data_IF_252753393769
#
_entry.id   IF_252753393769
#
_cell.length_a   1.000
_cell.length_b   1.000
_cell.length_c   1.000
_cell.angle_alpha   90.00
_cell.angle_beta   90.00
_cell.angle_gamma   90.00
#
_symmetry.space_group_name_H-M   'P 1'
#
loop_
_entity.id
_entity.type
_entity.pdbx_description
1 polymer ?
#
# COMPACT_ATOMS: atom_id res chain seq x y z
N UNK A 1 7.74 4.11 14.54
CA UNK A 1 7.78 3.59 13.15
C UNK A 1 7.44 5.03 12.28
N UNK A 2 8.40 5.38 11.11
CA UNK A 2 8.01 7.16 11.13
C UNK A 2 7.22 6.98 9.93
N UNK A 3 6.54 7.80 9.19
CA UNK A 3 5.48 8.00 8.48
C UNK A 3 5.85 8.16 7.24
N UNK A 4 6.28 7.74 6.13
CA UNK A 4 7.07 7.69 4.92
C UNK A 4 7.07 9.35 4.46
N UNK A 5 5.84 10.33 4.58
CA UNK A 5 5.75 11.46 4.42
C UNK A 5 6.85 12.35 4.49
N UNK A 6 6.85 11.99 6.11
CA UNK A 6 8.35 12.83 6.80
C UNK A 6 9.50 12.75 6.48
N UNK A 7 9.40 11.97 5.58
CA UNK A 7 11.21 11.61 4.89
C UNK A 7 11.16 11.76 3.14
N UNK A 8 10.14 12.34 2.96
CA UNK A 8 9.84 12.79 1.18
C UNK A 8 11.03 14.33 1.11
N UNK A 9 11.60 14.39 0.56
CA UNK A 9 12.05 15.82 0.20
C UNK A 9 11.21 16.96 -0.80
N UNK A 10 10.33 16.53 -1.62
CA UNK A 10 9.58 17.02 -2.36
C UNK A 10 8.40 16.07 -2.39
N UNK A 11 7.13 16.92 -3.44
CA UNK A 11 6.54 16.09 -4.01
C UNK A 11 6.11 15.28 -5.54
N UNK A 12 7.64 15.32 -5.60
CA UNK A 12 8.13 14.72 -6.91
C UNK A 12 7.71 12.99 -7.15
N UNK A 13 7.86 12.60 -8.26
CA UNK A 13 7.49 11.63 -8.76
C UNK A 13 8.35 10.65 -7.90
N UNK A 14 7.83 9.62 -6.99
CA UNK A 14 9.28 8.82 -6.19
C UNK A 14 8.94 7.11 -6.21
N UNK A 15 9.43 6.19 -5.95
CA UNK A 15 9.71 4.91 -5.68
C UNK A 15 10.05 4.49 -4.08
N UNK A 16 8.63 3.29 -4.09
CA UNK A 16 9.53 2.21 -2.76
C UNK A 16 9.96 1.06 -3.17
N UNK A 17 10.96 0.54 -2.52
CA UNK A 17 11.26 -0.69 -2.49
C UNK A 17 11.14 -1.52 -1.31
N UNK A 18 10.88 -2.64 -1.46
CA UNK A 18 11.02 -3.61 0.29
C UNK A 18 10.00 -3.83 0.80
N UNK A 19 8.93 -3.25 -0.06
CA UNK A 19 7.37 -3.35 0.68
C UNK A 19 6.77 -4.62 1.79
N UNK A 20 6.07 -4.26 2.37
CA UNK A 20 6.01 -5.22 3.25
C UNK A 20 4.19 -4.98 3.63
N UNK A 21 3.40 -5.40 3.10
CA UNK A 21 2.34 -5.47 3.37
C UNK A 21 1.90 -6.24 5.07
N UNK A 22 1.07 -4.78 5.69
CA UNK A 22 0.47 -5.46 7.21
C UNK A 22 -0.79 -5.31 7.17
N UNK A 23 -1.72 -4.76 6.31
CA UNK A 23 -3.30 -5.43 6.14
C UNK A 23 -3.74 -4.67 5.04
N UNK A 24 -4.50 -5.19 4.80
CA UNK A 24 -5.56 -4.92 3.32
C UNK A 24 -7.08 -4.38 3.57
N UNK A 25 -7.38 -2.96 3.88
CA UNK A 25 -8.44 -2.33 3.51
C UNK A 25 -9.83 -2.55 2.68
N UNK A 26 -10.87 -3.31 3.08
CA UNK A 26 -11.98 -2.81 2.13
C UNK A 26 -12.61 -2.33 2.16
N UNK A 27 -13.17 -1.18 2.04
CA UNK A 27 -14.60 0.34 2.79
C UNK A 27 -15.55 0.00 1.59
N UNK A 28 -15.95 1.11 1.96
CA UNK A 28 -17.35 1.28 0.98
C UNK A 28 -17.04 2.21 -0.45
N UNK A 29 -15.91 2.36 -0.76
CA UNK A 29 -15.48 2.96 -2.23
C UNK A 29 -15.14 2.14 -2.68
N UNK A 30 -14.75 2.67 -4.20
CA UNK A 30 -14.33 1.25 -5.52
C UNK A 30 -12.62 1.41 -5.20
N UNK A 31 -12.03 1.52 -3.89
CA UNK A 31 -11.07 2.02 -4.30
C UNK A 31 -10.64 1.00 -2.63
N UNK A 32 -8.78 0.26 -2.96
CA UNK A 32 -8.56 -0.46 -1.65
C UNK A 32 -7.74 0.31 -1.04
N UNK A 33 -7.67 0.41 0.17
CA UNK A 33 -5.93 0.56 0.90
C UNK A 33 -5.15 -0.46 1.46
N UNK A 34 -4.03 -0.52 1.04
CA UNK A 34 -3.07 -1.14 1.70
C UNK A 34 -2.12 -0.39 2.73
N UNK A 35 -2.19 -1.08 3.90
CA UNK A 35 -1.61 -0.67 5.33
C UNK A 35 0.32 -1.53 4.87
N UNK A 36 0.95 -0.54 4.84
CA UNK A 36 2.26 -1.13 4.70
C UNK A 36 3.60 -0.48 5.35
N UNK A 37 4.88 -1.24 5.06
CA UNK A 37 5.98 -0.73 5.38
C UNK A 37 7.39 -1.08 4.23
N UNK A 38 8.22 -0.03 4.35
CA UNK A 38 9.26 0.33 3.04
C UNK A 38 10.78 0.68 4.05
N UNK A 39 11.41 0.51 3.31
CA UNK A 39 12.44 0.98 4.46
C UNK A 39 12.97 1.89 3.17
N UNK A 40 13.57 3.12 3.36
CA UNK A 40 13.71 4.41 2.93
C UNK A 40 14.85 5.02 3.77
N UNK A 41 15.44 5.47 2.59
CA UNK A 41 16.92 6.31 3.54
C UNK A 41 17.17 5.80 4.90
N UNK A 42 17.67 4.07 4.89
CA UNK A 42 17.80 2.82 5.50
C UNK A 42 17.19 3.22 6.66
N UNK A 43 15.92 3.81 7.15
CA UNK A 43 15.29 3.93 8.02
C UNK A 43 13.92 3.29 8.01
N UNK A 44 12.63 2.32 8.48
CA UNK A 44 11.70 1.99 8.69
C UNK A 44 10.34 3.30 8.60
N UNK A 45 9.48 2.81 7.57
CA UNK A 45 8.88 3.95 7.40
C UNK A 45 7.25 2.83 7.04
N UNK A 46 6.42 3.76 7.59
CA UNK A 46 4.77 3.13 7.57
C UNK A 46 4.38 4.27 6.15
N UNK A 47 3.34 3.68 5.82
CA UNK A 47 2.58 4.56 4.62
C UNK A 47 1.00 3.83 4.20
N UNK A 48 0.34 4.55 3.68
CA UNK A 48 -1.43 3.48 3.11
C UNK A 48 -1.03 3.91 2.02
N UNK A 49 -1.40 3.20 0.81
CA UNK A 49 -1.43 2.80 -0.36
C UNK A 49 -2.96 3.15 -0.75
N UNK A 50 -3.63 3.85 -1.12
CA UNK A 50 -5.01 3.67 -2.51
C UNK A 50 -4.42 3.24 -3.62
N UNK A 51 -5.76 2.18 -4.18
CA UNK A 51 -5.26 1.76 -5.15
C UNK A 51 -6.66 1.16 -5.94
N UNK A 52 -6.86 1.05 -6.99
CA UNK A 52 -7.82 0.23 -7.91
C UNK A 52 -8.06 -1.30 -7.46
N UNK A 53 -9.36 -1.76 -7.38
CA UNK A 53 -9.55 -3.20 -7.11
C UNK A 53 -8.49 -4.23 -8.37
N UNK A 54 -8.41 -3.54 -9.30
CA UNK A 54 -7.91 -4.38 -9.93
C UNK A 54 -6.44 -3.96 -9.93
N UNK A 55 -5.19 -3.16 -9.95
CA UNK A 55 -4.20 -3.15 -9.08
C UNK A 55 -3.97 -4.29 -8.14
N UNK A 56 -4.63 -4.17 -7.03
CA UNK A 56 -4.98 -5.82 -6.12
C UNK A 56 -4.52 -6.36 -6.70
N UNK A 57 -5.13 -7.45 -7.89
CA UNK A 57 -4.71 -8.39 -8.39
C UNK A 57 -3.49 -8.55 -8.49
N UNK A 58 -2.35 -7.58 -9.57
CA UNK A 58 -0.90 -7.55 -9.94
C UNK A 58 -0.77 -7.33 -8.48
N UNK A 59 -0.59 -7.06 -7.56
CA UNK A 59 -0.04 -6.78 -6.08
C UNK A 59 -0.16 -8.13 -5.35
N UNK A 60 -1.27 -9.04 -5.52
CA UNK A 60 -1.17 -10.01 -4.98
C UNK A 60 -0.67 -11.56 -5.62
N UNK A 61 -0.44 -11.25 -7.19
CA UNK A 61 0.34 -12.13 -7.70
C UNK A 61 1.89 -12.03 -7.42
N UNK A 62 2.33 -10.90 -6.94
CA UNK A 62 3.82 -10.65 -6.80
C UNK A 62 3.90 -10.85 -5.18
N UNK A 63 3.19 -11.19 -4.29
CA UNK A 63 3.43 -11.94 -2.70
C UNK A 63 4.16 -12.77 -2.58
N UNK A 64 5.27 -13.45 -3.69
CA UNK A 64 5.84 -14.76 -4.00
C UNK A 64 5.32 -15.76 -3.42
N UNK A 65 5.60 -16.48 -2.59
CA UNK A 65 4.85 -17.89 -2.34
C UNK A 65 3.76 -17.88 -1.52
N UNK A 66 3.30 -16.45 -1.33
CA UNK A 66 2.28 -15.89 -0.54
C UNK A 66 1.18 -15.96 -1.68
N UNK A 67 1.55 -15.67 -3.11
CA UNK A 67 0.43 -15.34 -3.38
C UNK A 67 -0.62 -15.94 -3.73
N UNK A 68 -1.07 -17.50 -3.81
CA UNK A 68 -1.91 -18.07 -4.02
C UNK A 68 -3.31 -18.35 -2.44
N UNK A 69 -2.56 -18.54 -0.99
CA UNK A 69 -3.26 -18.18 0.17
C UNK A 69 -3.32 -16.90 0.31
N UNK A 70 -2.97 -15.82 -0.11
CA UNK A 70 -3.31 -14.19 -0.11
C UNK A 70 -4.99 -14.18 -1.08
N UNK A 71 -4.47 -14.77 -2.01
CA UNK A 71 -5.51 -14.69 -3.04
C UNK A 71 -6.82 -15.52 -2.37
N UNK A 72 -7.06 -16.30 -2.07
CA UNK A 72 -7.42 -17.40 -1.42
C UNK A 72 -8.68 -16.43 -0.25
N UNK A 73 -7.43 -15.99 0.77
CA UNK A 73 -7.95 -15.37 1.84
C UNK A 73 -8.95 -13.41 1.23
N UNK A 74 -8.65 -13.25 -0.01
CA UNK A 74 -9.13 -11.89 -0.14
C UNK A 74 -10.56 -12.80 -1.11
N UNK A 75 -10.46 -13.38 -1.55
CA UNK A 75 -11.83 -14.07 -2.39
C UNK A 75 -12.86 -14.59 -0.80
N UNK A 76 -12.43 -14.99 0.30
CA UNK A 76 -13.06 -16.03 1.15
C UNK A 76 -13.48 -14.34 2.25
N UNK A 77 -12.91 -13.13 2.44
CA UNK A 77 -13.40 -12.37 2.94
C UNK A 77 -14.53 -11.49 2.16
N UNK A 78 -14.65 -11.65 0.96
CA UNK A 78 -15.05 -10.62 -0.04
C UNK A 78 -16.23 -11.17 -0.40
N UNK A 79 -16.51 -12.44 -0.54
CA UNK A 79 -17.52 -13.58 0.04
C UNK A 79 -18.20 -13.36 1.24
N UNK A 80 -17.84 -13.69 2.18
CA UNK A 80 -18.00 -13.61 3.44
C UNK A 80 -18.34 -12.35 4.30
N UNK A 81 -18.15 -11.44 3.91
CA UNK A 81 -18.56 -9.68 4.41
C UNK A 81 -19.89 -9.71 4.75
N UNK A 82 -20.06 -9.22 6.08
CA UNK A 82 -21.01 -8.88 6.13
C UNK A 82 -21.39 -7.22 7.08
N UNK A 83 -20.35 -7.14 7.05
CA UNK A 83 -20.26 -5.70 7.94
C UNK A 83 -19.01 -4.88 7.35
N UNK A 84 -19.29 -3.66 6.90
CA UNK A 84 -17.97 -2.46 6.40
C UNK A 84 -17.29 -2.21 6.85
N UNK A 85 -16.20 -1.42 7.02
CA UNK A 85 -15.17 -1.85 6.33
C UNK A 85 -14.94 -3.51 6.68
N UNK A 86 -14.25 -4.08 5.81
CA UNK A 86 -13.32 -5.82 5.56
C UNK A 86 -11.80 -5.05 6.15
N UNK A 87 -11.12 -5.86 7.11
CA UNK A 87 -10.03 -5.38 7.26
C UNK A 87 -9.31 -6.94 7.34
N UNK A 88 -8.02 -7.38 6.57
CA UNK A 88 -7.41 -8.47 6.44
C UNK A 88 -6.06 -7.98 7.13
N UNK A 89 -5.37 -8.42 8.27
CA UNK A 89 -4.10 -8.16 9.02
C UNK A 89 -2.84 -8.88 9.15
N UNK A 90 -1.88 -8.65 8.87
CA UNK A 90 -0.68 -9.11 8.45
C UNK A 90 0.61 -9.22 9.52
N UNK A 91 0.18 -8.68 11.08
CA UNK A 91 0.88 -7.99 11.76
C UNK A 91 1.37 -8.64 13.00
N UNK A 92 0.76 -9.88 12.85
CA UNK A 92 1.21 -11.28 14.00
C UNK A 92 2.38 -12.58 13.76
N UNK A 93 2.78 -13.04 14.44
CA UNK A 93 3.68 -14.00 14.41
C UNK A 93 3.02 -15.35 13.48
N UNK A 94 1.41 -15.23 13.97
CA UNK A 94 0.87 -16.37 13.14
C UNK A 94 0.52 -15.80 11.68
N UNK A 95 0.32 -14.68 11.36
CA UNK A 95 -0.08 -14.24 10.05
C UNK A 95 1.00 -12.99 9.91
N UNK A 96 2.38 -13.21 9.80
CA UNK A 96 3.17 -11.98 9.11
C UNK A 96 2.83 -11.10 8.29
N UNK A 97 3.46 -10.01 8.10
CA UNK A 97 3.53 -9.11 7.10
C UNK A 97 3.98 -9.89 5.73
N UNK A 98 3.27 -9.38 4.75
CA UNK A 98 3.34 -10.16 3.32
C UNK A 98 4.33 -8.97 2.50
N UNK A 99 5.53 -9.97 2.14
CA UNK A 99 6.91 -9.01 1.50
C UNK A 99 6.27 -9.39 0.21
N UNK A 100 7.03 -8.11 -0.60
CA UNK A 100 6.72 -8.08 -2.45
C UNK A 100 7.93 -8.41 -2.67
N UNK A 101 8.51 -9.01 -2.86
CA UNK A 101 10.06 -9.68 -3.68
C UNK A 101 10.32 -8.69 -4.89
N UNK A 102 11.11 -8.28 -4.96
CA UNK A 102 11.89 -7.65 -6.04
C UNK A 102 10.70 -6.62 -6.80
N UNK A 103 9.65 -6.03 -6.42
CA UNK A 103 8.77 -4.97 -6.18
C UNK A 103 9.80 -3.64 -6.16
N UNK A 104 9.09 -2.95 -7.18
CA UNK A 104 9.17 -1.50 -6.94
C UNK A 104 7.51 -0.60 -7.01
N UNK A 105 7.79 0.20 -6.27
CA UNK A 105 6.04 0.76 -6.59
C UNK A 105 6.15 2.48 -6.81
N UNK A 106 5.64 2.75 -7.93
CA UNK A 106 5.73 4.15 -8.37
C UNK A 106 4.46 4.84 -7.78
N UNK A 107 4.66 6.12 -6.35
CA UNK A 107 3.73 6.26 -5.69
C UNK A 107 3.41 8.05 -6.13
N UNK A 108 2.56 8.65 -5.74
CA UNK A 108 1.89 9.96 -5.93
C UNK A 108 1.38 9.77 -4.72
N UNK A 109 1.72 11.28 -4.08
CA UNK A 109 1.37 12.29 -3.22
C UNK A 109 -0.37 12.57 -3.26
N UNK A 110 -0.65 12.53 -2.44
CA UNK A 110 -2.06 12.73 -1.81
C UNK A 110 -2.76 14.13 -1.11
N UNK A 111 -3.43 14.82 -1.38
CA UNK A 111 -3.26 16.38 -0.55
C UNK A 111 -4.54 16.02 -0.17
N UNK A 112 -5.25 16.55 0.97
CA UNK A 112 -6.35 16.90 1.48
C UNK A 112 -7.59 17.18 0.26
N UNK A 113 -8.49 16.81 0.41
CA UNK A 113 -9.41 17.25 -0.35
C UNK A 113 -10.10 18.82 -0.09
N UNK A 114 -10.19 19.18 1.28
CA UNK A 114 -10.77 20.36 1.84
C UNK A 114 -9.95 21.69 1.45
N UNK A 115 -8.51 21.27 0.80
CA UNK A 115 -7.44 22.00 0.82
C UNK A 115 -7.28 23.05 -0.38
N UNK A 116 -7.28 24.13 -0.22
CA UNK A 116 -7.31 25.07 -1.69
C UNK A 116 -6.12 24.15 -2.76
N UNK A 117 -6.21 23.83 -3.75
CA UNK A 117 -4.79 23.23 -4.80
C UNK A 117 -3.97 24.59 -4.88
N UNK A 118 -4.11 26.00 -4.37
CA UNK A 118 -3.02 26.75 -4.40
C UNK A 118 -2.89 27.00 -3.02
N UNK A 119 -3.28 26.63 -2.30
CA UNK A 119 -2.58 26.49 -0.99
C UNK A 119 -1.06 26.01 -0.88
N UNK A 120 -0.30 26.74 -0.61
CA UNK A 120 1.07 26.85 -0.46
C UNK A 120 1.92 25.65 0.84
N UNK A 121 0.75 26.25 1.70
CA UNK A 121 0.95 25.52 3.42
C UNK A 121 0.32 23.89 3.08
N UNK A 122 -0.32 23.34 2.28
CA UNK A 122 -0.83 22.13 2.01
C UNK A 122 -0.28 21.11 2.19
N UNK A 123 0.15 20.05 3.58
CA UNK A 123 0.93 19.40 3.59
C UNK A 123 0.15 18.02 2.76
N UNK A 124 1.01 17.03 2.25
CA UNK A 124 0.51 15.70 1.62
C UNK A 124 -0.13 15.00 2.98
N UNK A 125 -0.85 14.20 2.85
CA UNK A 125 -1.36 12.89 3.78
C UNK A 125 -0.33 11.96 3.17
N UNK A 126 -0.04 11.02 4.79
CA UNK A 126 0.71 9.68 4.75
C UNK A 126 -0.14 8.58 3.90
N UNK A 127 -1.20 8.50 3.01
CA UNK A 127 -1.84 8.27 2.08
C UNK A 127 -1.16 8.27 0.79
N UNK A 128 -0.88 7.08 -0.05
CA UNK A 128 -0.35 7.53 -1.80
C UNK A 128 -1.00 6.97 -2.66
N UNK A 129 -1.45 7.08 -3.90
CA UNK A 129 -1.68 6.35 -4.74
C UNK A 129 -0.62 5.59 -5.78
N UNK A 130 -1.31 4.20 -5.95
CA UNK A 130 -0.23 3.60 -6.86
C UNK A 130 -0.97 4.44 -8.02
N UNK A 131 0.39 4.71 -8.86
CA UNK A 131 0.51 5.01 -10.44
C UNK A 131 0.97 3.73 -10.96
N UNK A 132 2.00 3.04 -11.10
CA UNK A 132 2.66 2.04 -11.35
C UNK A 132 3.50 0.67 -10.87
N UNK A 133 3.21 -0.42 -11.08
CA UNK A 133 4.06 -1.64 -10.65
C UNK A 133 5.24 -2.00 -11.28
N UNK A 134 6.82 -2.08 -10.56
CA UNK A 134 7.60 -2.26 -11.67
C UNK A 134 8.63 -3.65 -11.18
N UNK A 135 8.66 -4.95 -12.11
CA UNK A 135 9.31 -5.93 -11.20
C UNK A 135 10.56 -5.65 -11.78
N UNK A 136 11.85 -5.97 -10.92
CA UNK A 136 13.64 -5.82 -10.72
C UNK A 136 13.51 -7.18 -11.39
N UNK A 137 14.50 -7.41 -13.08
CA UNK A 137 14.65 -8.34 -13.76
C UNK A 137 16.27 -9.06 -13.02
N UNK A 138 16.94 -8.47 -12.45
CA UNK A 138 17.84 -8.54 -11.86
C UNK A 138 18.07 -8.38 -10.33
N UNK A 139 18.17 -9.72 -9.74
CA UNK A 139 18.95 -9.28 -8.08
C UNK A 139 20.74 -10.29 -7.91
#
# INVERSE_FOLDING_TARGET
MNRLIDALVDDADFFVEHVQLTAIVFDNTNDVTLWATTVFDDDLHFFHLGLEFQALDVILRLAGPRAEALQEQVADALATVTDWPCLLEYNTEASPPVVLPDVALKLSCTYPADTDEDDEEAMPHNIFYLEDIYLRLES
#
